data_IF_376387184043
#
_entry.id   IF_376387184043
#
_cell.length_a   1.000
_cell.length_b   1.000
_cell.length_c   1.000
_cell.angle_alpha   90.00
_cell.angle_beta   90.00
_cell.angle_gamma   90.00
#
_symmetry.space_group_name_H-M   'P 1'
#
loop_
_entity.id
_entity.type
_entity.pdbx_description
1 polymer ?
#
# COMPACT_ATOMS: atom_id res chain seq x y z
N UNK A 1 -5.49 15.17 15.38
CA UNK A 1 -6.29 13.43 15.17
C UNK A 1 -4.72 13.09 14.34
N UNK A 2 -4.25 12.23 14.51
CA UNK A 2 -3.22 11.59 13.61
C UNK A 2 -3.72 11.26 12.44
N UNK A 3 -3.01 10.68 10.90
CA UNK A 3 -3.65 9.95 10.04
C UNK A 3 -3.32 8.56 10.51
N UNK A 4 -4.83 7.68 10.05
CA UNK A 4 -4.17 6.19 10.52
C UNK A 4 -3.75 5.61 9.43
N UNK A 5 -3.04 4.55 9.65
CA UNK A 5 -2.48 3.53 9.10
C UNK A 5 -3.60 2.49 8.69
N UNK A 6 -3.73 2.28 7.29
CA UNK A 6 -5.06 1.12 7.29
C UNK A 6 -4.93 0.19 5.82
N UNK A 7 -3.36 0.06 5.37
CA UNK A 7 -3.19 -0.79 4.87
C UNK A 7 -1.09 -1.29 4.45
N UNK A 8 -1.15 -2.43 3.76
CA UNK A 8 -0.25 -2.88 4.24
C UNK A 8 0.00 -3.53 2.65
N UNK A 9 1.13 -3.14 1.62
CA UNK A 9 1.52 -3.96 0.63
C UNK A 9 3.02 -4.75 0.74
N UNK A 10 2.99 -6.13 0.30
CA UNK A 10 4.10 -6.84 0.01
C UNK A 10 4.27 -6.09 -1.49
N UNK A 11 5.26 -6.12 -1.78
CA UNK A 11 5.71 -6.22 -3.13
C UNK A 11 6.68 -7.02 -3.59
N UNK A 12 6.45 -7.85 -4.42
CA UNK A 12 7.27 -9.07 -4.72
C UNK A 12 7.73 -9.38 -6.34
N UNK A 13 8.65 -9.70 -6.53
CA UNK A 13 9.74 -10.10 -7.81
C UNK A 13 8.11 -11.15 -8.10
N UNK A 14 8.23 -12.12 -7.48
CA UNK A 14 7.44 -13.49 -7.19
C UNK A 14 6.47 -13.50 -6.65
N UNK A 15 4.74 -12.99 -7.24
CA UNK A 15 4.04 -13.06 -6.11
C UNK A 15 3.29 -14.46 -6.15
N UNK A 16 3.12 -15.20 -6.84
CA UNK A 16 3.19 -16.85 -7.07
C UNK A 16 3.29 -17.38 -6.06
N UNK A 17 4.69 -17.55 -5.76
CA UNK A 17 5.26 -17.45 -4.74
C UNK A 17 4.73 -17.17 -2.95
N UNK A 18 4.87 -15.56 -3.55
CA UNK A 18 4.40 -14.69 -1.86
C UNK A 18 3.23 -15.38 -1.33
N UNK A 19 2.33 -15.52 -2.26
CA UNK A 19 0.67 -15.48 -1.82
C UNK A 19 0.93 -17.32 -1.36
N UNK A 20 1.28 -18.86 -2.14
CA UNK A 20 1.49 -19.46 -1.13
C UNK A 20 2.08 -19.68 -0.04
N UNK A 21 3.16 -18.44 0.37
CA UNK A 21 3.98 -18.30 1.43
C UNK A 21 2.84 -18.16 2.41
N UNK A 22 2.23 -16.62 2.48
CA UNK A 22 1.46 -16.13 3.15
C UNK A 22 0.36 -17.26 3.52
N UNK A 23 -0.44 -17.68 2.37
CA UNK A 23 -1.79 -17.95 2.92
C UNK A 23 -1.52 -19.39 3.77
N UNK A 24 -0.10 -20.10 3.13
CA UNK A 24 0.43 -21.57 4.12
C UNK A 24 0.34 -20.94 5.72
N UNK A 25 1.08 -20.20 5.75
CA UNK A 25 1.98 -20.09 7.17
C UNK A 25 0.68 -18.99 7.51
N UNK A 26 -0.53 -18.05 7.17
CA UNK A 26 -0.90 -17.61 8.33
C UNK A 26 -2.55 -17.47 7.53
N UNK A 27 -2.67 -18.39 6.91
CA UNK A 27 -4.16 -19.30 6.91
C UNK A 27 -4.86 -17.37 5.90
N UNK A 28 -4.51 -16.51 5.48
CA UNK A 28 -4.56 -15.19 4.70
C UNK A 28 -5.72 -16.09 3.58
N UNK A 29 -6.49 -16.04 3.48
CA UNK A 29 -7.34 -15.74 2.00
C UNK A 29 -6.95 -14.84 0.82
N UNK A 30 -6.34 -15.41 -0.32
CA UNK A 30 -5.42 -14.04 -1.37
C UNK A 30 -6.88 -14.22 -2.11
N UNK A 31 -7.28 -13.07 -2.60
CA UNK A 31 -8.39 -12.95 -3.73
C UNK A 31 -7.45 -11.94 -5.05
N UNK A 32 -7.54 -12.56 -5.91
CA UNK A 32 -7.11 -12.09 -7.48
C UNK A 32 -7.64 -10.81 -7.60
N UNK A 33 -6.94 -9.84 -8.00
CA UNK A 33 -8.11 -8.49 -8.57
C UNK A 33 -7.78 -9.07 -10.60
N UNK A 34 -8.95 -9.24 -11.12
CA UNK A 34 -8.91 -9.30 -12.34
C UNK A 34 -8.07 -8.37 -12.99
N UNK A 35 -7.45 -8.88 -14.10
CA UNK A 35 -6.72 -7.51 -14.74
C UNK A 35 -5.31 -6.80 -14.36
N UNK A 36 -4.76 -7.31 -13.34
CA UNK A 36 -3.80 -6.80 -12.36
C UNK A 36 -3.03 -8.20 -11.25
N UNK A 37 -2.07 -8.04 -11.41
CA UNK A 37 -1.30 -9.08 -10.79
C UNK A 37 -0.91 -8.82 -9.31
N UNK A 38 -2.21 -8.83 -8.77
CA UNK A 38 -2.09 -8.35 -7.13
C UNK A 38 -3.54 -9.07 -6.69
N UNK A 39 -3.24 -9.56 -5.35
CA UNK A 39 -3.92 -9.91 -4.76
C UNK A 39 -4.26 -8.99 -3.37
N UNK A 40 -5.86 -9.45 -3.17
CA UNK A 40 -6.13 -9.24 -1.28
C UNK A 40 -6.01 -9.78 -0.72
N UNK A 41 -4.95 -9.40 0.85
CA UNK A 41 -5.36 -9.98 1.77
C UNK A 41 -6.13 -9.81 2.56
N UNK A 42 -7.06 -11.45 3.16
CA UNK A 42 -7.86 -11.00 3.79
C UNK A 42 -7.87 -11.90 5.00
N UNK A 43 -8.15 -11.26 6.32
CA UNK A 43 -7.76 -12.38 7.40
C UNK A 43 -8.47 -12.97 7.72
N UNK A 44 -10.16 -12.42 7.81
CA UNK A 44 -10.99 -12.92 8.13
C UNK A 44 -11.43 -12.80 9.69
N UNK A 45 -10.49 -12.03 10.17
CA UNK A 45 -10.28 -11.42 12.09
C UNK A 45 -11.03 -10.75 12.50
N UNK A 46 -11.84 -9.71 11.96
CA UNK A 46 -12.04 -8.54 12.22
C UNK A 46 -11.14 -7.34 13.28
N UNK A 47 -10.00 -8.09 13.41
CA UNK A 47 -9.33 -7.22 13.87
C UNK A 47 -7.68 -6.85 12.77
N UNK A 48 -6.62 -5.88 12.90
CA UNK A 48 -5.91 -5.54 12.32
C UNK A 48 -6.57 -4.91 10.63
N UNK A 49 -5.31 -4.38 9.79
CA UNK A 49 -4.94 -4.04 8.91
C UNK A 49 -5.44 -4.86 7.84
N UNK A 50 -6.31 -4.70 6.20
CA UNK A 50 -5.99 -5.05 5.53
C UNK A 50 -4.46 -4.74 4.47
N UNK A 51 -4.32 -5.60 3.47
CA UNK A 51 -3.66 -5.37 2.62
C UNK A 51 -3.48 -6.23 1.40
N UNK A 52 -2.29 -6.33 0.76
CA UNK A 52 -2.47 -6.46 -0.70
C UNK A 52 -0.94 -7.19 -1.19
N UNK A 53 -1.06 -8.34 -2.02
CA UNK A 53 0.40 -8.88 -2.52
C UNK A 53 0.68 -8.69 -4.22
N UNK A 54 1.48 -7.65 -4.61
CA UNK A 54 2.03 -7.05 -5.64
C UNK A 54 2.65 -7.43 -6.46
N UNK A 55 3.48 -7.50 -7.65
CA UNK A 55 4.09 -7.83 -8.25
C UNK A 55 5.32 -6.76 -9.12
N UNK A 56 6.21 -6.47 -8.38
CA UNK A 56 6.88 -5.35 -8.41
C UNK A 56 8.17 -5.74 -8.81
N UNK A 57 8.77 -5.06 -9.28
CA UNK A 57 10.44 -5.30 -9.85
C UNK A 57 11.96 -5.59 -8.47
N UNK A 58 11.10 -5.25 -7.41
CA UNK A 58 11.63 -5.54 -6.52
C UNK A 58 10.98 -6.06 -5.32
N UNK A 59 11.34 -6.72 -3.86
CA UNK A 59 11.11 -6.78 -2.88
C UNK A 59 11.07 -5.88 -1.87
N UNK A 60 9.93 -5.23 -1.52
CA UNK A 60 9.38 -4.50 -0.65
C UNK A 60 8.37 -4.15 -0.01
N UNK A 61 8.38 -4.16 1.92
CA UNK A 61 7.33 -3.66 2.10
C UNK A 61 6.83 -2.56 2.59
N UNK A 62 5.50 -1.96 2.08
CA UNK A 62 4.94 -1.05 2.43
C UNK A 62 3.58 -0.82 2.99
N UNK A 63 3.43 0.48 4.17
CA UNK A 63 2.41 0.68 4.50
C UNK A 63 2.14 1.70 4.12
N UNK A 64 0.46 2.04 3.92
CA UNK A 64 -0.12 3.14 3.30
C UNK A 64 -0.92 4.05 5.09
N UNK A 65 -0.54 5.26 4.67
CA UNK A 65 -0.98 6.38 5.73
C UNK A 65 -2.08 6.94 4.94
N UNK A 66 -3.48 6.62 5.55
CA UNK A 66 -4.85 7.16 5.34
C UNK A 66 -4.98 8.43 5.69
N UNK A 67 -5.24 9.39 3.96
CA UNK A 67 -5.20 11.00 4.20
C UNK A 67 -6.11 11.10 3.39
N UNK A 68 -6.94 12.66 3.74
CA UNK A 68 -7.92 13.18 2.46
C UNK A 68 -7.36 13.47 1.48
N UNK A 69 -6.32 14.26 0.92
CA UNK A 69 -5.64 14.88 -0.29
C UNK A 69 -3.88 14.33 -0.22
N UNK A 70 -3.51 13.87 -0.70
CA UNK A 70 -2.29 12.83 -0.96
C UNK A 70 -1.23 13.99 -1.68
N UNK A 71 -2.02 14.88 -2.25
CA UNK A 71 -0.87 15.84 -3.53
C UNK A 71 -0.74 16.86 -2.47
N UNK A 72 -1.52 17.70 -1.41
CA UNK A 72 -1.10 18.49 -0.52
C UNK A 72 0.28 17.63 0.68
N UNK A 73 -0.39 16.43 1.21
CA UNK A 73 0.71 15.52 2.20
C UNK A 73 2.04 15.42 1.22
N UNK A 74 2.17 15.29 -0.34
CA UNK A 74 3.23 15.00 -0.28
C UNK A 74 4.09 16.54 -1.06
N UNK A 75 3.49 17.90 -1.03
CA UNK A 75 4.31 19.00 -0.68
C UNK A 75 4.63 18.93 0.32
N UNK A 76 4.09 19.00 1.59
CA UNK A 76 4.21 18.88 2.82
C UNK A 76 5.60 17.89 2.98
N UNK A 77 5.50 16.78 2.55
CA UNK A 77 7.13 15.83 2.64
C UNK A 77 7.67 16.43 2.31
N UNK A 78 7.69 17.42 1.13
CA UNK A 78 9.05 17.68 0.65
C UNK A 78 9.82 18.61 0.89
N UNK A 79 8.85 19.66 1.76
CA UNK A 79 9.14 20.65 2.21
C UNK A 79 9.99 20.44 3.93
N UNK A 80 9.35 19.42 4.30
CA UNK A 80 10.13 18.62 5.67
C UNK A 80 10.98 17.68 5.10
N UNK A 81 11.84 17.44 4.26
CA UNK A 81 12.80 16.65 3.37
C UNK A 81 13.08 15.43 2.96
N UNK A 82 11.75 15.23 2.61
CA UNK A 82 11.22 13.44 2.36
C UNK A 82 11.26 14.25 1.06
N UNK A 83 10.98 12.93 -0.06
CA UNK A 83 10.37 13.25 -1.43
C UNK A 83 9.51 12.23 -2.00
N UNK A 84 9.14 12.59 -3.13
CA UNK A 84 7.68 11.93 -3.73
C UNK A 84 8.69 10.77 -4.10
N UNK A 85 8.19 9.88 -4.21
CA UNK A 85 8.62 8.19 -5.19
C UNK A 85 7.42 8.01 -6.10
N UNK A 86 6.62 8.14 -5.76
CA UNK A 86 5.17 7.50 -6.25
C UNK A 86 4.23 9.05 -6.93
N UNK A 87 4.24 9.67 -8.04
CA UNK A 87 3.40 10.47 -7.36
C UNK A 87 1.80 10.20 -7.07
N UNK A 88 0.39 11.12 -7.23
CA UNK A 88 -0.58 10.47 -7.09
C UNK A 88 -0.84 9.88 -8.16
N UNK A 89 -1.43 8.92 -7.69
CA UNK A 89 -2.05 8.04 -8.78
C UNK A 89 -3.19 7.58 -8.97
N UNK A 90 -4.00 7.77 -9.65
CA UNK A 90 -5.37 6.84 -9.49
C UNK A 90 -5.36 5.57 -10.00
N UNK A 91 -5.83 4.67 -9.47
CA UNK A 91 -6.35 3.44 -10.39
C UNK A 91 -8.04 3.61 -10.86
N UNK A 92 -8.74 4.07 -10.87
CA UNK A 92 -10.07 3.96 -11.37
C UNK A 92 -11.03 2.74 -10.71
N UNK A 93 -12.02 3.48 -10.20
CA UNK A 93 -12.68 2.29 -9.34
C UNK A 93 -12.59 1.64 -8.06
N UNK A 94 -11.29 1.86 -8.10
CA UNK A 94 -9.92 1.30 -6.75
C UNK A 94 -9.37 2.05 -5.68
N UNK A 95 -8.59 2.59 -6.31
CA UNK A 95 -8.09 3.78 -5.02
C UNK A 95 -7.11 4.65 -5.90
N UNK A 96 -7.17 5.80 -5.30
CA UNK A 96 -6.10 7.02 -5.08
C UNK A 96 -4.75 7.19 -4.17
N UNK A 97 -3.49 6.92 -4.69
CA UNK A 97 -2.59 6.78 -3.87
C UNK A 97 -1.23 7.36 -4.12
N UNK A 98 -0.42 7.01 -3.57
CA UNK A 98 0.85 7.92 -3.83
C UNK A 98 1.83 6.93 -3.16
N UNK A 99 3.37 7.60 -3.36
CA UNK A 99 4.35 7.35 -1.99
C UNK A 99 5.55 7.83 -2.30
N UNK A 100 5.99 7.98 -1.04
CA UNK A 100 7.20 8.72 -0.67
C UNK A 100 8.26 8.11 0.29
N UNK A 101 9.22 8.92 0.31
CA UNK A 101 10.46 8.56 1.33
C UNK A 101 10.96 10.00 1.93
N UNK A 102 10.82 9.15 2.99
CA UNK A 102 11.09 9.88 4.43
C UNK A 102 12.51 10.56 4.30
N UNK A 103 12.89 11.69 5.62
CA UNK A 103 14.12 12.15 5.19
C UNK A 103 15.45 10.39 5.57
N UNK A 104 15.24 9.47 5.74
CA UNK A 104 15.88 8.28 6.18
C UNK A 104 16.28 7.33 4.91
N UNK A 105 14.94 7.69 3.64
CA UNK A 105 15.16 6.82 3.00
C UNK A 105 13.95 5.88 3.12
N UNK A 106 13.22 5.66 4.13
CA UNK A 106 12.24 4.87 4.01
C UNK A 106 10.84 5.17 3.05
N UNK A 107 10.55 4.33 2.48
CA UNK A 107 9.22 4.20 1.53
C UNK A 107 8.26 3.93 2.10
N UNK A 108 7.01 4.84 2.32
CA UNK A 108 5.95 4.76 2.78
C UNK A 108 5.04 5.17 1.86
N UNK A 109 3.45 4.63 1.65
CA UNK A 109 2.55 4.98 0.77
C UNK A 109 1.57 6.20 1.41
N UNK A 110 0.65 6.47 1.29
CA UNK A 110 -0.44 7.40 0.90
C UNK A 110 -1.85 7.22 0.24
N UNK A 111 -2.59 6.96 1.15
CA UNK A 111 -4.30 6.18 0.07
C UNK A 111 -4.91 7.48 0.25
N UNK A 112 -5.61 7.88 -0.48
CA UNK A 112 -7.13 8.88 -0.25
C UNK A 112 -8.08 8.24 0.43
N UNK A 113 -8.50 8.80 1.37
CA UNK A 113 -9.71 8.17 2.04
C UNK A 113 -11.00 8.05 1.28
N UNK A 114 -11.90 7.15 1.00
CA UNK A 114 -13.14 7.14 0.50
C UNK A 114 -14.15 8.27 1.35
N UNK A 115 -13.81 8.82 2.09
CA UNK A 115 -14.82 10.21 2.75
C UNK A 115 -14.43 11.63 2.63
N UNK A 116 -13.11 11.21 1.55
CA UNK A 116 -12.69 13.07 0.96
C UNK A 116 -12.89 13.45 -0.23
#
# INVERSE_FOLDING_TARGET
MGAPVTWFEINTKDPTSAREFYGQIFNWKLDTVPDMDYALVQTGTGTGIGGGIAAAGENQVVFYIEVDDPQAYLDRIEKAGGRTVVPVTEVPGMVTFAQFADPQGNVVGLVKSDNA
#
